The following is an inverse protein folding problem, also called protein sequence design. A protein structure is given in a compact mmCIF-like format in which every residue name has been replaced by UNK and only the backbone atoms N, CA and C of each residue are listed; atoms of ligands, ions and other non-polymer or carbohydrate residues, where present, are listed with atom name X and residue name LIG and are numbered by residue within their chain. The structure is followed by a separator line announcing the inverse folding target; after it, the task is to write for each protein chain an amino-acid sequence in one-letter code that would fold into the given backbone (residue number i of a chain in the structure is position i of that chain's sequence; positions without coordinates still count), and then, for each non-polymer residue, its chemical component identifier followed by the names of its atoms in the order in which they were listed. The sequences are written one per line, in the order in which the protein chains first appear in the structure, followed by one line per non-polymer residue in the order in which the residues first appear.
data_IF_694621606839
#
_entry.id   IF_694621606839
#
_cell.length_a   1.000
_cell.length_b   1.000
_cell.length_c   1.000
_cell.angle_alpha   90.00
_cell.angle_beta   90.00
_cell.angle_gamma   90.00
#
_symmetry.space_group_name_H-M   'P 1'
#
loop_
_entity.id
_entity.type
_entity.pdbx_description
1 polymer ?
#
# COMPACT_ATOMS: atom_id res chain seq x y z
N UNK A 1 4.15 1.40 30.61
CA UNK A 1 5.21 1.53 29.28
C UNK A 1 5.38 2.67 29.15
N UNK A 2 6.71 3.47 29.97
CA UNK A 2 6.70 4.64 29.82
C UNK A 2 6.64 5.13 28.74
N UNK A 3 5.52 5.89 27.79
CA UNK A 3 5.29 7.41 26.83
C UNK A 3 6.19 8.78 27.16
N UNK A 4 6.84 8.66 25.78
CA UNK A 4 7.55 10.01 26.18
C UNK A 4 6.90 11.12 26.20
N UNK A 5 7.29 11.37 26.63
CA UNK A 5 6.63 12.93 27.56
C UNK A 5 6.78 14.02 26.20
N UNK A 6 5.92 15.03 26.39
CA UNK A 6 6.15 16.09 25.68
C UNK A 6 7.27 16.69 25.49
N UNK A 7 7.89 17.19 26.75
CA UNK A 7 9.28 17.25 26.02
C UNK A 7 10.35 16.74 25.66
N UNK A 8 10.41 15.26 25.79
CA UNK A 8 10.77 14.37 25.27
C UNK A 8 10.59 14.08 23.21
N UNK A 9 9.27 14.26 22.78
CA UNK A 9 8.46 14.62 21.61
C UNK A 9 9.28 16.15 21.08
N UNK A 10 9.28 17.29 21.62
CA UNK A 10 10.27 18.41 21.89
C UNK A 10 11.36 18.60 20.72
N UNK A 11 12.48 17.41 21.89
CA UNK A 11 13.80 17.48 21.68
C UNK A 11 14.00 16.68 20.22
N UNK A 12 13.19 15.63 19.74
CA UNK A 12 13.12 14.53 18.64
C UNK A 12 12.59 16.06 17.52
N UNK A 13 11.91 16.00 17.76
CA UNK A 13 11.13 17.58 16.71
C UNK A 13 12.33 18.45 16.60
N UNK A 14 13.49 18.67 17.58
CA UNK A 14 14.05 19.87 17.49
C UNK A 14 15.75 18.82 16.28
N UNK A 15 15.83 17.78 17.08
CA UNK A 15 16.49 17.21 15.66
C UNK A 15 16.16 17.01 14.46
N UNK A 16 15.10 16.55 14.35
CA UNK A 16 14.37 16.66 12.92
C UNK A 16 14.18 17.72 12.30
N UNK A 17 14.06 18.80 12.76
CA UNK A 17 14.17 20.44 12.63
C UNK A 17 16.09 20.41 11.51
N UNK A 18 16.54 19.81 12.67
CA UNK A 18 17.71 20.21 12.35
C UNK A 18 18.16 19.79 10.35
N UNK A 19 17.75 18.00 10.57
CA UNK A 19 17.88 17.69 9.39
C UNK A 19 17.20 18.18 8.12
N UNK A 20 15.78 17.94 8.38
CA UNK A 20 14.76 18.81 7.54
C UNK A 20 14.86 20.09 6.85
N UNK A 21 15.02 21.27 8.15
CA UNK A 21 15.35 22.13 8.15
C UNK A 21 14.16 22.90 8.30
N UNK A 22 13.94 23.91 9.48
CA UNK A 22 12.33 24.49 10.17
C UNK A 22 11.77 24.99 9.22
N UNK A 23 12.20 25.61 7.99
CA UNK A 23 11.43 26.22 6.98
C UNK A 23 10.61 25.28 6.10
N UNK A 24 11.47 23.70 6.57
CA UNK A 24 10.50 23.06 5.43
C UNK A 24 9.26 21.88 5.89
N UNK A 25 9.84 21.81 7.49
CA UNK A 25 8.44 20.97 8.24
C UNK A 25 7.25 21.81 8.10
N UNK A 26 6.77 23.13 7.88
CA UNK A 26 5.08 23.49 7.84
C UNK A 26 4.89 22.72 6.22
N UNK A 27 5.94 22.91 4.88
CA UNK A 27 5.69 22.88 3.73
C UNK A 27 5.34 21.48 3.63
N UNK A 28 5.64 20.31 4.02
CA UNK A 28 5.76 18.98 4.20
C UNK A 28 4.70 18.40 5.07
N UNK A 29 4.49 19.59 6.18
CA UNK A 29 2.83 19.32 6.94
C UNK A 29 1.78 19.59 6.80
N UNK A 30 1.79 20.88 5.92
CA UNK A 30 0.93 21.61 4.62
C UNK A 30 0.51 20.33 3.88
N UNK A 31 1.29 20.18 3.21
CA UNK A 31 1.00 19.26 1.89
C UNK A 31 0.04 17.66 2.51
N UNK A 32 0.95 16.96 3.82
CA UNK A 32 0.66 15.98 4.38
C UNK A 32 -1.10 16.03 4.81
N UNK A 33 -0.47 17.24 5.40
CA UNK A 33 -2.23 17.91 5.66
C UNK A 33 -3.60 18.36 5.43
N UNK A 34 -3.31 18.46 4.20
CA UNK A 34 -3.82 18.08 3.19
C UNK A 34 -4.51 17.08 2.34
N UNK A 35 -3.59 15.99 2.15
CA UNK A 35 -3.94 14.70 2.36
C UNK A 35 -4.49 14.28 2.96
N UNK A 36 -4.28 14.35 4.46
CA UNK A 36 -5.08 13.36 5.52
C UNK A 36 -6.38 14.05 5.49
N UNK A 37 -6.26 15.41 5.43
CA UNK A 37 -8.24 16.03 5.33
C UNK A 37 -8.99 15.67 4.10
N UNK A 38 -8.15 15.51 3.27
CA UNK A 38 -9.43 14.80 1.87
C UNK A 38 -9.30 13.65 2.36
N UNK A 39 -8.47 12.82 2.95
CA UNK A 39 -8.95 11.46 3.56
C UNK A 39 -9.76 10.62 4.25
N UNK A 40 -9.47 12.07 5.16
CA UNK A 40 -10.71 12.26 6.75
C UNK A 40 -12.03 12.26 5.73
N UNK A 41 -12.23 13.28 4.46
CA UNK A 41 -13.48 14.07 4.09
C UNK A 41 -14.17 12.58 3.32
N UNK A 42 -13.15 12.13 2.65
CA UNK A 42 -13.70 10.89 1.97
C UNK A 42 -14.08 9.23 2.64
N UNK A 43 -13.15 9.45 3.32
CA UNK A 43 -13.36 8.31 4.70
C UNK A 43 -15.06 8.64 5.27
N UNK A 44 -14.65 10.22 6.02
CA UNK A 44 -16.52 10.10 6.37
C UNK A 44 -17.30 10.18 6.03
N UNK A 45 -17.50 10.78 5.05
CA UNK A 45 -18.81 10.28 3.55
C UNK A 45 -18.90 9.16 3.28
N UNK A 46 -17.86 8.56 3.21
CA UNK A 46 -18.33 6.76 2.60
C UNK A 46 -18.28 6.08 4.14
N UNK A 47 -18.33 6.57 4.90
CA UNK A 47 -19.18 5.82 6.17
C UNK A 47 -20.29 6.18 6.75
N UNK A 48 -20.58 7.81 6.52
CA UNK A 48 -21.98 8.28 6.55
C UNK A 48 -22.96 7.25 4.93
N UNK A 49 -22.12 7.09 4.04
CA UNK A 49 -23.24 6.79 3.05
C UNK A 49 -23.48 4.75 3.34
N UNK A 50 -22.78 4.57 4.22
CA UNK A 50 -22.52 2.97 4.91
C UNK A 50 -23.75 3.28 6.02
N UNK A 51 -23.34 4.42 7.01
CA UNK A 51 -24.67 4.28 7.70
C UNK A 51 -25.77 4.28 7.61
N UNK A 52 -26.21 5.20 6.31
CA UNK A 52 -27.54 5.45 6.21
C UNK A 52 -27.76 4.62 5.62
N UNK A 53 -27.33 3.64 4.79
CA UNK A 53 -27.53 2.21 4.73
C UNK A 53 -28.24 1.04 5.25
N UNK A 54 -28.09 1.03 6.54
CA UNK A 54 -28.20 0.18 7.22
C UNK A 54 -29.25 0.77 8.61
N UNK A 55 -29.47 1.69 8.19
CA UNK A 55 -31.05 1.91 9.27
C UNK A 55 -32.30 1.93 8.49
N UNK A 56 -32.66 0.78 7.69
CA UNK A 56 -33.87 0.48 7.67
C UNK A 56 -34.46 -0.85 7.66
N UNK A 57 -35.06 -1.55 8.49
CA UNK A 57 -35.64 -2.90 8.26
C UNK A 57 -35.02 -3.98 9.03
N UNK A 58 -35.02 -4.35 10.19
CA UNK A 58 -34.97 -6.06 10.66
C UNK A 58 -35.24 -6.86 9.72
N UNK A 59 -33.93 -7.46 9.35
CA UNK A 59 -34.24 -9.07 8.41
C UNK A 59 -35.34 -10.12 9.37
N UNK A 60 -36.47 -10.54 8.62
CA UNK A 60 -37.07 -11.56 9.37
C UNK A 60 -35.70 -12.72 9.59
N UNK A 61 -36.33 -13.31 10.55
CA UNK A 61 -35.12 -14.67 10.62
C UNK A 61 -36.02 -15.48 9.77
N UNK A 62 -35.10 -15.80 8.52
CA UNK A 62 -34.84 -17.15 7.83
C UNK A 62 -34.60 -17.78 8.79
N UNK A 63 -35.38 -19.28 9.36
CA UNK A 63 -34.34 -20.65 9.60
C UNK A 63 -33.89 -20.72 9.05
N UNK A 64 -32.38 -20.78 9.01
CA UNK A 64 -31.64 -21.90 8.43
C UNK A 64 -30.79 -22.85 8.74
N UNK A 65 -31.55 -24.07 8.87
CA UNK A 65 -31.54 -25.19 9.71
C UNK A 65 -29.85 -25.69 9.94
N UNK A 66 -29.46 -25.57 10.93
CA UNK A 66 -28.32 -26.53 10.60
C UNK A 66 -29.09 -28.17 11.04
N UNK A 67 -27.69 -29.09 10.70
CA UNK A 67 -26.23 -28.93 10.45
C UNK A 67 -26.60 -30.43 8.83
N UNK A 68 -24.99 -30.08 7.90
CA UNK A 68 -24.73 -31.21 6.74
C UNK A 68 -22.96 -30.89 7.50
N UNK A 69 -22.61 -31.44 8.78
CA UNK A 69 -21.16 -32.31 8.54
C UNK A 69 -21.52 -33.05 7.40
N UNK A 70 -20.91 -32.81 6.50
CA UNK A 70 -20.06 -33.73 5.40
C UNK A 70 -18.93 -33.44 4.40
N UNK A 71 -17.66 -33.46 5.23
CA UNK A 71 -16.60 -33.37 4.66
C UNK A 71 -16.88 -34.04 3.49
N UNK A 72 -15.98 -33.84 1.82
CA UNK A 72 -15.66 -34.72 1.15
C UNK A 72 -14.06 -34.03 1.31
N UNK A 73 -13.24 -34.57 1.68
CA UNK A 73 -11.55 -34.49 1.17
C UNK A 73 -11.76 -34.03 -0.42
N UNK A 74 -10.70 -33.02 -0.75
CA UNK A 74 -10.04 -33.15 -1.87
C UNK A 74 -10.17 -33.44 -3.31
N UNK A 75 -10.38 -32.62 -4.07
CA UNK A 75 -9.58 -32.76 -5.69
C UNK A 75 -8.06 -32.29 -5.05
N UNK A 76 -6.97 -32.09 -4.98
CA UNK A 76 -5.61 -31.96 -5.38
C UNK A 76 -5.61 -32.36 -6.65
N UNK A 77 -6.07 -30.88 -6.97
CA UNK A 77 -5.85 -30.54 -8.47
C UNK A 77 -4.77 -31.02 -9.17
N UNK A 78 -4.17 -32.03 -9.72
CA UNK A 78 -2.89 -32.53 -10.37
C UNK A 78 -2.61 -31.27 -11.30
N UNK A 79 -2.28 -30.46 -10.71
CA UNK A 79 -0.88 -29.33 -11.48
C UNK A 79 0.13 -29.65 -11.97
N UNK A 80 -0.26 -30.56 -13.39
CA UNK A 80 0.37 -30.56 -14.88
C UNK A 80 0.40 -29.56 -15.85
N UNK A 81 0.73 -28.32 -15.41
CA UNK A 81 1.09 -27.59 -16.33
C UNK A 81 2.61 -27.85 -16.37
N UNK A 82 3.23 -27.66 -17.81
CA UNK A 82 4.50 -28.55 -17.98
C UNK A 82 5.54 -28.15 -17.85
N UNK A 83 7.09 -28.58 -17.85
CA UNK A 83 8.25 -27.80 -17.76
C UNK A 83 8.31 -26.76 -18.40
N UNK A 84 8.74 -25.98 -18.29
CA UNK A 84 9.69 -24.95 -19.14
C UNK A 84 11.05 -26.04 -19.65
N UNK A 85 11.09 -25.93 -21.00
CA UNK A 85 12.47 -26.79 -21.54
C UNK A 85 13.53 -25.66 -21.04
N UNK A 86 14.74 -26.44 -20.10
CA UNK A 86 15.91 -26.08 -19.72
C UNK A 86 16.36 -25.47 -20.67
N UNK A 87 16.51 -24.21 -21.05
CA UNK A 87 17.76 -23.74 -21.87
C UNK A 87 18.71 -23.03 -21.05
N UNK A 88 19.60 -24.27 -20.69
CA UNK A 88 21.09 -23.87 -20.37
C UNK A 88 21.83 -22.75 -21.30
N UNK A 89 22.93 -22.48 -20.44
CA UNK A 89 24.11 -21.52 -20.89
C UNK A 89 23.55 -19.63 -20.97
N UNK A 90 23.88 -19.65 -20.08
CA UNK A 90 24.96 -18.24 -19.38
C UNK A 90 26.00 -17.89 -20.82
N UNK A 91 26.38 -16.68 -21.40
CA UNK A 91 27.06 -15.76 -20.74
C UNK A 91 26.79 -14.37 -20.58
N UNK A 92 27.64 -13.62 -19.72
CA UNK A 92 27.67 -11.97 -19.63
C UNK A 92 28.39 -11.49 -20.79
N UNK A 93 27.46 -11.03 -21.50
CA UNK A 93 29.37 -9.89 -22.29
C UNK A 93 28.53 -8.51 -22.59
N UNK A 94 29.02 -7.92 -21.80
CA UNK A 94 29.74 -6.54 -21.60
C UNK A 94 29.71 -6.49 -23.57
N UNK A 95 29.21 -5.32 -24.43
CA UNK A 95 29.90 -4.68 -25.51
C UNK A 95 29.16 -3.40 -25.19
N UNK A 96 30.82 -2.65 -24.86
CA UNK A 96 30.32 -1.06 -25.68
C UNK A 96 30.58 -0.92 -27.05
N UNK A 97 29.59 -0.35 -27.54
CA UNK A 97 29.59 0.19 -28.79
C UNK A 97 29.09 2.02 -28.68
N UNK A 98 30.65 2.43 -29.17
CA UNK A 98 30.30 3.26 -30.18
C UNK A 98 29.35 5.11 -29.96
N UNK A 99 29.87 6.30 -29.59
CA UNK A 99 30.81 6.57 -30.34
C UNK A 99 31.19 7.22 -31.48
N UNK A 100 29.81 7.52 -32.00
CA UNK A 100 29.45 8.76 -33.02
C UNK A 100 28.25 9.60 -32.95
N UNK A 101 27.89 10.70 -33.35
CA UNK A 101 28.61 11.76 -34.28
C UNK A 101 27.55 12.89 -33.69
N UNK A 102 28.38 13.74 -33.35
CA UNK A 102 27.84 15.26 -33.11
C UNK A 102 28.05 16.01 -34.37
N UNK A 103 28.33 16.28 -35.43
CA UNK A 103 28.99 17.77 -36.30
C UNK A 103 28.89 18.76 -36.03
N UNK A 104 30.07 19.50 -35.79
CA UNK A 104 29.49 20.60 -35.65
C UNK A 104 30.12 21.28 -36.76
N UNK A 105 29.28 22.86 -37.59
CA UNK A 105 29.82 23.33 -38.43
C UNK A 105 30.36 23.84 -38.97
N UNK A 106 31.08 23.46 -40.20
CA UNK A 106 31.52 24.69 -40.94
C UNK A 106 31.23 24.86 -42.33
#
# INVERSE_FOLDING_TARGET
MPTPGPLELVIILVIALLVLGPGKLPDVGSALGKSIKEFRKASSDVQEAVNVKVDTSPLPPTPVAPPQTASPAAPAEPIAQPAPPAVDAAPPVTSTESADSQTVAH
#
